data_IF_867435773497
#
_entry.id   IF_867435773497
#
_cell.length_a   1.000
_cell.length_b   1.000
_cell.length_c   1.000
_cell.angle_alpha   90.00
_cell.angle_beta   90.00
_cell.angle_gamma   90.00
#
_symmetry.space_group_name_H-M   'P 1'
#
loop_
_entity.id
_entity.type
_entity.pdbx_description
1 polymer ?
#
# COMPACT_ATOMS: atom_id res chain seq x y z
N UNK A 1 13.00 -34.25 0.23
CA UNK A 1 12.06 -34.08 1.16
C UNK A 1 11.81 -32.77 0.49
N UNK A 2 11.14 -32.34 0.52
CA UNK A 2 10.54 -30.82 -0.17
C UNK A 2 10.14 -30.07 1.69
N UNK A 3 11.22 -28.82 1.24
CA UNK A 3 11.62 -28.11 3.15
C UNK A 3 10.79 -27.02 3.25
N UNK A 4 9.90 -26.24 3.31
CA UNK A 4 9.61 -25.07 4.36
C UNK A 4 9.14 -24.17 2.65
N UNK A 5 9.34 -22.98 3.52
CA UNK A 5 8.65 -21.63 2.78
C UNK A 5 9.97 -21.02 1.76
N UNK A 6 9.66 -20.65 0.50
CA UNK A 6 10.69 -19.96 -0.14
C UNK A 6 9.85 -18.72 -0.44
N UNK A 7 10.09 -17.09 0.16
CA UNK A 7 9.62 -15.80 -0.27
C UNK A 7 10.33 -15.33 -1.13
N UNK A 8 9.28 -14.59 -2.07
CA UNK A 8 9.88 -13.95 -3.66
C UNK A 8 9.85 -12.71 -3.08
N UNK A 9 10.50 -11.67 -3.20
CA UNK A 9 10.14 -10.00 -3.17
C UNK A 9 11.20 -9.26 -3.31
N UNK A 10 11.15 -8.52 -4.47
CA UNK A 10 12.60 -7.35 -4.84
C UNK A 10 12.56 -6.43 -3.33
N UNK A 11 11.82 -5.84 -2.72
CA UNK A 11 11.97 -5.40 -1.27
C UNK A 11 11.86 -6.50 -0.27
N UNK A 12 11.99 -8.07 -0.08
CA UNK A 12 11.71 -8.77 1.18
C UNK A 12 12.17 -8.17 2.23
N UNK A 13 11.48 -8.52 3.44
CA UNK A 13 9.85 -8.69 3.41
C UNK A 13 8.96 -8.42 2.93
N UNK A 14 8.60 -7.01 2.74
CA UNK A 14 7.23 -6.75 1.70
C UNK A 14 6.44 -6.73 2.71
N UNK A 15 5.35 -6.83 1.90
CA UNK A 15 4.39 -7.75 3.11
C UNK A 15 4.20 -8.81 3.73
N UNK A 16 5.38 -9.56 3.58
CA UNK A 16 5.15 -10.71 4.57
C UNK A 16 5.88 -10.94 5.65
N UNK A 17 6.19 -9.58 6.06
CA UNK A 17 7.22 -9.85 7.25
C UNK A 17 6.39 -10.21 8.30
N UNK A 18 5.02 -10.26 8.82
CA UNK A 18 4.62 -10.97 9.77
C UNK A 18 4.46 -12.69 9.28
N UNK A 19 4.60 -13.19 8.43
CA UNK A 19 4.09 -14.26 8.42
C UNK A 19 5.42 -14.90 8.20
N UNK A 20 6.49 -14.78 7.78
CA UNK A 20 7.95 -15.07 7.64
C UNK A 20 8.20 -15.13 9.07
N UNK A 21 8.12 -14.37 10.45
CA UNK A 21 8.31 -14.51 11.87
C UNK A 21 7.38 -15.89 12.36
N UNK A 22 6.55 -15.49 12.15
CA UNK A 22 5.36 -17.03 12.39
C UNK A 22 5.67 -18.58 12.04
N UNK A 23 6.29 -18.19 11.07
CA UNK A 23 6.39 -19.70 10.64
C UNK A 23 7.88 -19.95 11.64
N UNK A 24 8.81 -19.10 11.37
CA UNK A 24 10.22 -19.28 12.03
C UNK A 24 10.23 -19.22 13.61
N UNK A 25 8.97 -19.02 14.14
CA UNK A 25 9.06 -19.30 15.53
C UNK A 25 8.38 -20.41 15.64
N UNK A 26 7.22 -21.04 14.35
CA UNK A 26 6.85 -22.77 14.55
C UNK A 26 7.95 -23.36 14.23
N UNK A 27 8.96 -23.36 13.81
CA UNK A 27 10.30 -24.14 12.93
C UNK A 27 10.21 -24.63 11.66
N UNK A 28 9.39 -23.86 11.20
CA UNK A 28 9.04 -23.85 9.37
C UNK A 28 10.61 -23.71 9.03
N UNK A 29 11.08 -24.12 8.19
CA UNK A 29 12.40 -23.84 7.43
C UNK A 29 11.92 -22.47 6.59
N UNK A 30 12.42 -21.54 6.51
CA UNK A 30 12.22 -19.84 5.53
C UNK A 30 13.48 -19.81 4.81
N UNK A 31 13.38 -19.29 3.12
CA UNK A 31 14.59 -18.39 2.53
C UNK A 31 13.63 -17.82 1.93
N UNK A 32 14.54 -16.72 0.93
CA UNK A 32 14.11 -15.59 0.70
C UNK A 32 14.75 -15.50 -0.54
N UNK A 33 14.50 -15.09 -1.50
CA UNK A 33 14.92 -14.39 -2.88
C UNK A 33 14.42 -12.53 -3.04
N UNK A 34 15.75 -11.87 -3.38
CA UNK A 34 14.84 -10.33 -3.47
C UNK A 34 16.27 -10.02 -3.37
N UNK A 35 16.15 -8.23 -4.09
CA UNK A 35 16.90 -7.78 -5.12
C UNK A 35 18.07 -7.36 -3.95
N UNK A 36 19.18 -7.18 -5.08
CA UNK A 36 20.34 -6.21 -3.57
C UNK A 36 20.25 -4.89 -2.49
N UNK A 37 19.05 -4.66 -2.27
CA UNK A 37 18.86 -3.28 -1.49
C UNK A 37 17.49 -4.23 -0.63
N UNK A 38 17.14 -5.29 -0.67
CA UNK A 38 15.85 -5.77 0.33
C UNK A 38 16.54 -5.72 1.70
N UNK A 39 15.23 -4.85 2.60
CA UNK A 39 16.13 -5.46 4.14
C UNK A 39 16.74 -6.51 4.55
N UNK A 40 15.65 -7.93 4.33
CA UNK A 40 15.98 -9.05 5.06
C UNK A 40 15.02 -9.40 6.02
N UNK A 41 15.42 -10.01 7.01
CA UNK A 41 14.67 -10.48 7.96
C UNK A 41 15.37 -11.71 9.21
N UNK A 42 15.79 -11.10 10.23
CA UNK A 42 16.79 -11.95 10.72
C UNK A 42 16.11 -13.09 11.37
N UNK A 43 16.70 -13.91 10.78
CA UNK A 43 17.17 -15.83 10.89
C UNK A 43 16.53 -15.83 9.99
N UNK A 44 16.39 -15.25 8.47
CA UNK A 44 15.98 -15.84 7.19
C UNK A 44 17.33 -15.88 6.41
N UNK A 45 17.68 -16.54 5.86
CA UNK A 45 18.86 -16.62 4.72
C UNK A 45 18.36 -16.12 3.40
N UNK A 46 18.60 -15.12 2.74
CA UNK A 46 18.30 -14.28 1.57
C UNK A 46 19.31 -14.23 0.34
N UNK A 47 19.13 -14.66 -1.21
CA UNK A 47 19.80 -14.78 -1.53
C UNK A 47 19.55 -13.93 -2.71
N UNK A 48 20.37 -12.88 -2.86
CA UNK A 48 20.36 -11.39 -2.92
C UNK A 48 20.51 -11.23 -4.84
N UNK A 49 19.78 -11.20 -5.59
CA UNK A 49 20.43 -10.96 -7.16
C UNK A 49 20.66 -9.43 -7.03
N UNK A 50 21.48 -9.30 -8.31
CA UNK A 50 21.82 -7.45 -8.89
C UNK A 50 21.54 -7.50 -10.63
N UNK A 51 20.97 -6.18 -10.72
CA UNK A 51 20.61 -6.17 -12.06
C UNK A 51 22.29 -5.40 -12.94
N UNK A 52 22.17 -6.42 -13.76
CA UNK A 52 23.86 -5.84 -14.28
C UNK A 52 23.64 -4.64 -15.12
N UNK A 53 22.08 -4.57 -15.76
CA UNK A 53 21.67 -3.52 -16.77
C UNK A 53 20.19 -3.25 -16.39
N UNK A 54 19.90 -1.88 -17.02
CA UNK A 54 18.61 -1.55 -17.05
C UNK A 54 18.06 -2.40 -18.56
N UNK A 55 16.70 -1.16 -18.76
CA UNK A 55 16.06 -1.65 -19.87
C UNK A 55 17.04 -1.25 -21.02
N UNK A 56 16.74 -1.57 -22.17
CA UNK A 56 17.72 -1.41 -22.96
C UNK A 56 16.79 -0.04 -23.78
N UNK A 57 18.40 1.48 -23.58
CA UNK A 57 17.83 2.20 -24.24
C UNK A 57 17.08 2.28 -25.56
N UNK A 58 16.02 2.87 -25.96
CA UNK A 58 15.48 2.97 -26.96
C UNK A 58 14.10 1.73 -27.55
N UNK A 59 14.46 0.63 -26.35
CA UNK A 59 13.57 -0.47 -27.01
C UNK A 59 12.09 -0.06 -26.99
N UNK A 60 11.13 -0.56 -27.70
CA UNK A 60 10.17 -0.60 -28.06
C UNK A 60 8.91 -0.11 -26.95
N UNK A 61 8.65 0.91 -26.98
CA UNK A 61 7.91 1.32 -25.36
C UNK A 61 6.97 0.62 -24.78
N UNK A 62 6.14 -0.47 -25.64
CA UNK A 62 5.13 -1.66 -24.77
C UNK A 62 5.71 -2.47 -24.35
N UNK A 63 7.10 -2.49 -24.41
CA UNK A 63 8.43 -3.87 -23.57
C UNK A 63 8.78 -3.26 -23.01
N UNK A 64 9.02 -2.38 -22.82
CA UNK A 64 10.25 -1.74 -21.11
C UNK A 64 9.59 -2.21 -20.16
N UNK A 65 8.85 -2.34 -19.52
CA UNK A 65 8.15 -3.07 -18.74
C UNK A 65 8.80 -4.76 -18.58
N UNK A 66 8.06 -5.36 -20.06
CA UNK A 66 8.08 -6.70 -19.91
C UNK A 66 10.09 -6.73 -19.68
N UNK A 67 10.75 -6.19 -20.53
CA UNK A 67 12.21 -6.10 -20.35
C UNK A 67 12.90 -6.01 -18.76
N UNK A 68 12.30 -5.01 -18.16
CA UNK A 68 12.63 -4.98 -16.95
C UNK A 68 11.98 -6.23 -15.77
N UNK A 69 11.27 -7.03 -16.28
CA UNK A 69 10.63 -7.30 -15.32
C UNK A 69 11.24 -8.83 -15.71
N UNK A 70 11.45 -9.35 -16.89
CA UNK A 70 12.85 -10.38 -17.57
C UNK A 70 14.08 -10.21 -16.50
N UNK A 71 14.55 -9.21 -16.80
CA UNK A 71 15.86 -9.02 -16.48
C UNK A 71 15.31 -9.35 -14.77
N UNK A 72 14.87 -8.91 -13.74
CA UNK A 72 14.72 -9.29 -12.84
C UNK A 72 14.28 -11.11 -12.62
N UNK A 73 13.66 -11.59 -13.29
CA UNK A 73 13.38 -13.13 -13.59
C UNK A 73 14.52 -13.50 -13.72
N UNK A 74 15.37 -13.56 -14.63
CA UNK A 74 16.42 -13.80 -14.38
C UNK A 74 17.64 -14.00 -13.28
N UNK A 75 17.84 -12.73 -12.62
CA UNK A 75 18.40 -13.01 -11.47
C UNK A 75 17.94 -13.14 -10.21
N UNK A 76 16.23 -13.19 -10.38
CA UNK A 76 15.78 -14.00 -9.02
C UNK A 76 16.16 -15.58 -9.55
N UNK A 77 15.69 -16.01 -10.63
CA UNK A 77 16.42 -17.59 -11.12
C UNK A 77 17.86 -17.95 -10.73
N UNK A 78 18.81 -17.12 -11.15
CA UNK A 78 20.06 -17.22 -10.90
C UNK A 78 20.34 -17.49 -8.91
N UNK A 79 19.54 -16.66 -8.29
CA UNK A 79 19.48 -16.80 -6.86
C UNK A 79 18.83 -18.22 -6.33
N UNK A 80 17.92 -18.65 -6.83
CA UNK A 80 16.89 -19.77 -7.08
C UNK A 80 17.99 -20.70 -7.00
N UNK A 81 18.71 -20.98 -8.24
CA UNK A 81 19.64 -22.01 -8.62
C UNK A 81 20.88 -22.05 -7.58
N UNK A 82 21.67 -21.12 -6.94
CA UNK A 82 21.91 -20.83 -5.87
C UNK A 82 22.16 -21.36 -4.60
N UNK A 83 20.30 -20.98 -4.33
CA UNK A 83 19.75 -21.96 -2.70
C UNK A 83 19.76 -23.39 -3.24
N UNK A 84 19.50 -23.73 -4.52
CA UNK A 84 19.56 -24.97 -4.90
C UNK A 84 20.39 -25.75 -4.88
N UNK A 85 21.38 -25.54 -5.17
CA UNK A 85 23.12 -26.28 -5.48
C UNK A 85 23.39 -26.48 -4.27
N UNK A 86 22.72 -25.36 -2.91
CA UNK A 86 23.46 -25.30 -1.66
C UNK A 86 22.31 -26.42 -0.84
N UNK A 87 21.51 -27.15 -1.85
CA UNK A 87 20.61 -28.09 -0.98
C UNK A 87 18.71 -27.96 -0.64
N UNK A 88 18.79 -26.70 -0.96
CA UNK A 88 17.71 -25.77 -0.81
C UNK A 88 16.58 -26.50 -2.11
N UNK A 89 15.15 -26.97 -1.15
CA UNK A 89 14.36 -27.54 -2.28
C UNK A 89 12.49 -27.08 -1.53
N UNK A 90 12.15 -26.28 -1.84
CA UNK A 90 11.21 -25.69 -0.90
C UNK A 90 9.66 -26.08 -1.40
N UNK A 91 8.94 -26.44 -0.12
CA UNK A 91 7.34 -26.73 -0.42
C UNK A 91 6.65 -26.30 -0.77
N UNK A 92 6.81 -24.52 -1.06
CA UNK A 92 6.06 -24.07 -1.06
C UNK A 92 7.16 -22.51 -1.71
N UNK A 93 6.78 -21.73 -2.61
CA UNK A 93 7.13 -20.63 -2.91
C UNK A 93 5.70 -19.41 -3.21
N UNK A 94 5.68 -18.27 -1.82
CA UNK A 94 5.57 -17.36 -1.68
C UNK A 94 5.68 -16.05 -2.58
N UNK A 95 5.17 -15.55 -3.11
CA UNK A 95 5.99 -14.33 -3.61
C UNK A 95 4.89 -13.50 -4.18
N UNK A 96 5.40 -11.92 -4.88
CA UNK A 96 5.07 -10.85 -5.14
C UNK A 96 4.97 -10.44 -6.86
N UNK A 97 4.18 -10.80 -7.69
CA UNK A 97 4.62 -11.17 -8.80
C UNK A 97 4.90 -9.68 -9.75
N UNK A 98 4.58 -8.61 -9.07
CA UNK A 98 4.46 -7.86 -9.81
C UNK A 98 5.69 -6.72 -10.66
N UNK A 99 7.06 -7.71 -10.07
CA UNK A 99 8.09 -7.17 -10.92
C UNK A 99 9.02 -8.25 -11.91
N UNK A 100 8.27 -9.47 -11.52
CA UNK A 100 8.34 -11.16 -12.66
C UNK A 100 9.75 -11.63 -11.65
N UNK A 101 9.70 -11.29 -10.74
CA UNK A 101 11.07 -12.23 -9.97
C UNK A 101 10.14 -13.90 -9.62
N UNK A 102 9.22 -13.83 -9.77
CA UNK A 102 8.40 -15.47 -9.65
C UNK A 102 8.07 -16.02 -11.30
N UNK A 103 8.33 -15.76 -12.28
CA UNK A 103 8.05 -16.04 -13.48
C UNK A 103 8.93 -16.92 -14.02
N UNK A 104 10.25 -17.33 -13.23
CA UNK A 104 10.73 -18.90 -13.46
C UNK A 104 11.22 -19.64 -12.05
N UNK A 105 10.87 -19.83 -11.15
CA UNK A 105 10.76 -20.28 -10.51
C UNK A 105 10.60 -21.79 -10.61
N UNK A 106 9.42 -22.60 -11.22
CA UNK A 106 8.91 -23.46 -11.80
C UNK A 106 10.33 -24.35 -12.49
N UNK A 107 10.90 -23.89 -13.13
CA UNK A 107 12.42 -24.53 -13.79
C UNK A 107 13.18 -24.82 -13.10
N UNK A 108 13.60 -23.94 -11.77
CA UNK A 108 14.07 -24.48 -10.57
C UNK A 108 14.09 -25.32 -9.38
N UNK A 109 12.59 -24.98 -9.13
CA UNK A 109 11.98 -26.31 -8.29
C UNK A 109 10.57 -26.31 -8.48
N UNK A 110 10.25 -27.87 -9.79
CA UNK A 110 9.42 -27.99 -10.39
C UNK A 110 8.40 -28.56 -9.45
N UNK A 111 8.51 -28.76 -8.19
CA UNK A 111 7.76 -29.77 -7.33
C UNK A 111 7.22 -28.75 -6.12
N UNK A 112 7.37 -27.54 -6.24
CA UNK A 112 6.99 -26.41 -5.07
C UNK A 112 6.04 -26.00 -5.34
N UNK A 113 4.92 -26.21 -4.62
CA UNK A 113 3.51 -25.05 -4.95
C UNK A 113 3.73 -23.55 -5.38
N UNK A 114 3.38 -22.59 -5.89
CA UNK A 114 3.46 -21.33 -6.14
C UNK A 114 2.04 -20.59 -5.83
N UNK A 115 2.46 -19.82 -4.77
CA UNK A 115 1.35 -18.49 -3.86
C UNK A 115 2.01 -17.32 -4.92
N UNK A 116 0.87 -16.67 -5.69
CA UNK A 116 0.98 -15.69 -6.17
C UNK A 116 0.43 -14.50 -5.24
N UNK A 117 0.81 -13.69 -4.57
CA UNK A 117 -0.04 -12.32 -4.04
C UNK A 117 -0.22 -11.08 -5.14
N UNK A 118 -1.22 -10.83 -5.66
CA UNK A 118 -1.65 -10.17 -6.74
C UNK A 118 -2.26 -8.92 -5.78
N UNK A 119 -1.01 -7.64 -5.96
CA UNK A 119 -1.42 -6.71 -5.30
C UNK A 119 -2.14 -5.62 -6.48
N UNK A 120 -2.24 -5.83 -7.18
CA UNK A 120 -2.43 -5.02 -8.55
C UNK A 120 -2.47 -5.32 -9.88
N UNK A 121 -3.65 -5.72 -10.80
CA UNK A 121 -3.77 -5.77 -12.11
C UNK A 121 -3.43 -4.54 -13.07
N UNK A 122 -2.89 -4.36 -13.86
CA UNK A 122 -2.82 -2.95 -14.12
C UNK A 122 -3.93 -2.81 -15.29
N UNK A 123 -4.30 -1.47 -15.40
CA UNK A 123 -5.38 -1.05 -16.63
C UNK A 123 -5.23 -0.09 -17.33
N UNK A 124 -5.25 0.40 -18.55
CA UNK A 124 -5.17 1.39 -19.43
C UNK A 124 -6.27 2.42 -19.32
N UNK A 125 -7.47 1.57 -19.08
CA UNK A 125 -9.04 2.78 -18.42
C UNK A 125 -9.77 2.47 -17.23
N UNK A 126 -10.68 3.07 -16.55
CA UNK A 126 -11.52 2.65 -15.59
C UNK A 126 -11.02 2.16 -13.92
N UNK A 127 -9.05 2.96 -14.10
CA UNK A 127 -8.67 3.03 -12.48
C UNK A 127 -8.03 4.16 -12.22
N UNK A 128 -6.46 3.87 -12.26
CA UNK A 128 -5.78 5.12 -11.99
C UNK A 128 -5.56 6.24 -12.93
N UNK A 129 -5.25 4.81 -14.49
CA UNK A 129 -5.19 5.47 -15.54
C UNK A 129 -6.31 6.85 -16.20
N UNK A 130 -5.69 7.94 -16.07
CA UNK A 130 -6.84 8.91 -16.64
C UNK A 130 -7.77 9.15 -15.79
N UNK A 131 -7.46 9.09 -14.24
CA UNK A 131 -8.69 9.17 -13.51
C UNK A 131 -8.47 11.00 -13.10
N UNK A 132 -7.68 11.74 -13.34
CA UNK A 132 -7.86 12.70 -12.99
C UNK A 132 -7.04 13.99 -14.54
N UNK A 133 -8.12 14.34 -14.87
CA UNK A 133 -7.79 15.07 -16.12
C UNK A 133 -7.34 16.13 -16.24
N UNK A 134 -7.11 17.18 -14.78
CA UNK A 134 -6.77 18.07 -14.22
C UNK A 134 -5.37 18.23 -13.71
N UNK A 135 -4.81 17.20 -14.03
CA UNK A 135 -3.26 17.37 -13.61
C UNK A 135 -2.85 16.50 -14.94
N UNK A 136 -2.83 15.82 -15.52
CA UNK A 136 -2.53 14.61 -16.50
C UNK A 136 -3.10 15.07 -17.78
N UNK A 137 -3.99 16.38 -18.21
CA UNK A 137 -4.55 16.50 -19.59
C UNK A 137 -5.71 14.91 -20.06
N UNK A 138 -5.86 15.04 -21.34
CA UNK A 138 -6.29 13.72 -21.93
C UNK A 138 -5.58 12.66 -22.09
N UNK A 139 -5.74 11.60 -21.78
CA UNK A 139 -5.21 10.16 -21.88
C UNK A 139 -4.96 9.50 -23.11
N UNK A 140 -3.73 10.18 -23.77
CA UNK A 140 -3.44 9.28 -24.88
C UNK A 140 -3.54 7.82 -24.90
N UNK A 141 -3.41 7.38 -26.26
CA UNK A 141 -3.62 5.80 -26.86
C UNK A 141 -2.34 5.25 -25.78
N UNK A 142 -1.28 5.86 -26.16
CA UNK A 142 0.21 5.27 -25.72
C UNK A 142 0.41 5.02 -24.20
N UNK A 143 -0.62 6.15 -23.69
CA UNK A 143 -0.72 5.79 -21.73
C UNK A 143 -1.18 4.61 -21.38
N UNK A 144 -2.80 4.18 -22.21
CA UNK A 144 -3.72 3.27 -21.94
C UNK A 144 -2.60 1.98 -22.37
N UNK A 145 -2.27 1.58 -23.25
CA UNK A 145 -1.56 0.41 -24.28
C UNK A 145 -0.35 0.65 -23.32
N UNK A 146 0.69 1.43 -22.93
CA UNK A 146 1.40 1.15 -22.03
C UNK A 146 1.47 0.12 -20.41
N UNK A 147 0.20 0.94 -20.41
CA UNK A 147 -0.51 0.75 -18.60
C UNK A 147 -0.75 -0.72 -18.69
N UNK A 148 -1.74 -1.26 -19.71
CA UNK A 148 -1.92 -2.90 -20.24
C UNK A 148 -0.65 -3.63 -20.34
N UNK A 149 -0.23 -3.37 -21.11
CA UNK A 149 1.81 -3.80 -21.19
C UNK A 149 2.18 -3.94 -20.02
N UNK A 150 1.95 -3.83 -19.25
CA UNK A 150 2.71 -3.50 -17.88
C UNK A 150 2.48 -5.14 -17.38
N UNK A 151 1.44 -5.90 -17.80
CA UNK A 151 0.86 -6.68 -16.87
C UNK A 151 1.42 -8.53 -17.54
N UNK A 152 2.34 -7.72 -18.67
CA UNK A 152 2.69 -9.24 -19.71
C UNK A 152 3.49 -10.73 -19.30
N UNK A 153 4.37 -9.94 -18.00
CA UNK A 153 5.36 -10.94 -17.24
C UNK A 153 4.30 -11.26 -16.15
N UNK A 154 4.10 -10.49 -15.01
CA UNK A 154 2.80 -10.43 -14.51
C UNK A 154 1.78 -11.90 -14.56
N UNK A 155 1.62 -11.87 -15.43
CA UNK A 155 0.56 -12.68 -16.17
C UNK A 155 0.79 -14.28 -16.42
N UNK A 156 1.94 -14.38 -16.87
CA UNK A 156 3.09 -15.48 -16.50
C UNK A 156 3.33 -16.09 -15.00
N UNK A 157 3.52 -15.28 -14.45
CA UNK A 157 3.05 -15.83 -12.91
C UNK A 157 1.93 -15.94 -12.49
N UNK A 158 0.70 -14.75 -12.53
CA UNK A 158 -0.70 -16.14 -12.58
C UNK A 158 -1.00 -17.05 -12.87
N UNK A 159 -0.47 -17.32 -14.49
CA UNK A 159 -1.32 -18.64 -14.96
C UNK A 159 -0.14 -20.01 -14.72
N UNK A 160 1.47 -19.53 -13.76
CA UNK A 160 1.82 -20.77 -12.92
C UNK A 160 1.28 -20.85 -11.74
N UNK A 161 0.74 -20.29 -11.16
CA UNK A 161 0.35 -19.97 -9.40
C UNK A 161 -0.54 -21.22 -9.32
N UNK A 162 -0.39 -22.23 -8.40
CA UNK A 162 -1.50 -22.74 -7.68
C UNK A 162 -2.80 -22.29 -6.87
N UNK A 163 -2.40 -21.02 -6.35
CA UNK A 163 -3.11 -20.23 -5.78
C UNK A 163 -2.67 -18.43 -5.96
N UNK A 164 -3.65 -18.11 -5.89
CA UNK A 164 -3.72 -16.39 -6.18
C UNK A 164 -4.36 -15.33 -4.71
N UNK A 165 -3.90 -14.73 -4.52
CA UNK A 165 -4.21 -14.09 -3.23
C UNK A 165 -3.72 -12.90 -3.35
N UNK A 166 -5.29 -11.70 -3.07
CA UNK A 166 -5.63 -10.64 -3.78
C UNK A 166 -6.24 -9.71 -2.19
N UNK A 167 -5.57 -8.59 -1.65
CA UNK A 167 -5.41 -7.81 -0.53
C UNK A 167 -7.75 -7.75 -0.04
N UNK A 168 -8.12 -7.41 -1.40
CA UNK A 168 -9.32 -7.10 -1.16
C UNK A 168 -10.26 -6.85 -2.48
N UNK A 169 -11.83 -7.28 -2.16
CA UNK A 169 -12.75 -7.45 -3.48
C UNK A 169 -12.00 -6.47 -4.48
N UNK A 170 -12.06 -4.71 -4.04
CA UNK A 170 -11.67 -4.01 -5.38
C UNK A 170 -10.43 -4.52 -5.92
N UNK A 171 -9.08 -4.99 -5.34
CA UNK A 171 -8.06 -5.62 -5.66
C UNK A 171 -8.38 -6.77 -6.53
N UNK A 172 -8.95 -7.70 -6.17
CA UNK A 172 -9.54 -8.66 -6.92
C UNK A 172 -10.23 -8.22 -8.55
N UNK A 173 -11.08 -7.42 -8.14
CA UNK A 173 -11.55 -6.96 -9.47
C UNK A 173 -10.86 -6.72 -10.70
N UNK A 174 -9.71 -6.02 -10.50
CA UNK A 174 -8.64 -5.53 -11.20
C UNK A 174 -7.58 -6.82 -12.35
N UNK A 175 -8.08 -7.95 -11.36
CA UNK A 175 -7.08 -9.35 -12.17
C UNK A 175 -8.58 -10.22 -13.25
N UNK A 176 -7.44 -10.16 -14.38
CA UNK A 176 -8.62 -10.76 -15.70
C UNK A 176 -9.45 -11.75 -15.12
N UNK A 177 -10.75 -12.17 -15.61
CA UNK A 177 -11.90 -13.12 -15.57
C UNK A 177 -11.41 -14.30 -14.64
N UNK A 178 -10.16 -15.21 -15.97
CA UNK A 178 -9.53 -16.49 -15.22
C UNK A 178 -8.78 -16.00 -13.92
N UNK A 179 -8.09 -15.46 -13.84
CA UNK A 179 -7.49 -15.51 -12.27
C UNK A 179 -8.52 -15.06 -11.65
N UNK A 180 -9.05 -14.05 -11.68
CA UNK A 180 -10.54 -13.59 -10.83
C UNK A 180 -11.41 -14.84 -9.88
N UNK A 181 -11.76 -15.54 -10.96
CA UNK A 181 -12.59 -17.13 -10.46
C UNK A 181 -12.09 -17.40 -9.22
N UNK A 182 -10.45 -17.90 -9.46
CA UNK A 182 -9.83 -18.52 -7.98
C UNK A 182 -9.20 -17.72 -7.37
N UNK A 183 -9.02 -16.39 -6.78
CA UNK A 183 -8.72 -15.14 -6.26
C UNK A 183 -9.14 -15.74 -4.59
N UNK A 184 -8.13 -15.94 -3.89
CA UNK A 184 -8.83 -15.53 -2.48
C UNK A 184 -8.30 -14.22 -1.69
N UNK A 185 -9.44 -13.82 -1.18
CA UNK A 185 -9.56 -12.46 -0.93
C UNK A 185 -9.15 -12.46 0.67
N UNK A 186 -8.25 -12.41 1.18
CA UNK A 186 -7.68 -12.16 2.72
C UNK A 186 -6.82 -10.50 2.88
N UNK A 187 -6.44 -9.99 3.49
CA UNK A 187 -5.79 -8.49 4.00
C UNK A 187 -4.78 -9.50 4.80
N UNK A 188 -3.45 -9.06 4.94
CA UNK A 188 -2.39 -8.93 5.77
C UNK A 188 -2.57 -8.24 6.96
N UNK A 189 -3.17 -7.69 7.18
CA UNK A 189 -3.51 -6.97 8.60
C UNK A 189 -2.61 -5.73 9.20
N UNK A 190 -3.40 -5.41 10.41
CA UNK A 190 -2.38 -4.46 11.08
C UNK A 190 -2.31 -5.00 12.57
N UNK A 191 -0.94 -4.74 13.26
CA UNK A 191 -1.28 -5.17 14.62
C UNK A 191 -2.22 -4.19 15.20
N UNK A 192 -3.65 -4.89 15.73
CA UNK A 192 -4.57 -4.51 16.31
C UNK A 192 -4.19 -4.11 17.97
N UNK A 193 -3.20 -4.74 18.59
CA UNK A 193 -2.51 -4.40 20.06
C UNK A 193 -1.77 -2.96 19.97
N UNK A 194 -0.73 -2.95 18.81
CA UNK A 194 0.20 -1.88 19.03
C UNK A 194 -0.65 -0.44 18.52
N UNK A 195 -1.78 -0.93 17.55
CA UNK A 195 -2.70 0.40 16.79
C UNK A 195 -3.51 0.24 16.92
N UNK A 196 -3.98 0.88 18.36
CA UNK A 196 -5.26 1.18 19.20
C UNK A 196 -5.86 2.34 19.36
N UNK A 197 -6.88 2.95 19.32
CA UNK A 197 -7.14 3.87 20.41
C UNK A 197 -6.79 4.30 21.48
N UNK A 198 -5.87 5.87 21.61
CA UNK A 198 -5.33 5.71 22.62
C UNK A 198 -5.70 7.48 22.83
N UNK A 199 -5.25 7.97 24.34
CA UNK A 199 -5.45 9.62 24.99
C UNK A 199 -4.24 10.26 23.77
N UNK A 200 -4.52 11.21 23.19
CA UNK A 200 -3.31 12.02 22.65
C UNK A 200 -2.48 12.67 23.70
N UNK A 201 -1.34 12.76 23.17
CA UNK A 201 -0.35 13.48 23.68
C UNK A 201 -0.07 14.85 22.93
N UNK A 202 0.64 15.60 23.52
CA UNK A 202 1.35 16.83 23.01
C UNK A 202 2.43 16.23 21.73
N UNK A 203 1.87 17.19 20.65
CA UNK A 203 2.77 16.55 19.48
C UNK A 203 3.82 17.21 19.39
N UNK A 204 5.28 17.27 19.71
CA UNK A 204 5.94 18.44 19.51
C UNK A 204 7.04 18.27 17.38
N UNK A 205 6.23 19.14 16.88
CA UNK A 205 6.50 19.71 15.86
C UNK A 205 8.25 19.42 15.59
N UNK A 206 8.76 19.66 14.25
CA UNK A 206 10.35 19.72 14.07
C UNK A 206 11.06 20.71 14.29
N UNK A 207 10.19 21.86 14.06
CA UNK A 207 10.43 23.02 14.73
C UNK A 207 10.81 23.89 16.06
N UNK A 208 10.43 22.74 16.95
CA UNK A 208 10.14 22.96 18.60
C UNK A 208 8.36 22.97 18.97
N UNK A 209 7.61 23.51 18.03
CA UNK A 209 6.26 23.99 18.76
C UNK A 209 5.43 22.71 18.90
N UNK A 210 4.46 23.05 19.97
CA UNK A 210 3.65 21.84 20.52
C UNK A 210 2.18 22.11 20.37
N UNK A 211 1.92 21.01 19.59
CA UNK A 211 0.60 20.94 18.92
C UNK A 211 -0.20 20.47 20.60
N UNK A 212 -1.22 20.93 21.31
CA UNK A 212 -1.86 20.32 22.84
C UNK A 212 -3.05 19.32 22.02
N UNK A 213 -3.69 18.47 22.68
CA UNK A 213 -4.27 17.58 22.97
C UNK A 213 -5.69 18.61 23.33
N UNK A 214 -6.34 18.00 21.53
CA UNK A 214 -7.67 18.98 22.29
C UNK A 214 -7.78 20.09 21.03
N UNK A 215 -6.60 20.54 20.57
CA UNK A 215 -6.52 21.57 18.89
C UNK A 215 -7.31 20.27 17.98
N UNK A 216 -7.96 21.45 17.14
CA UNK A 216 -8.66 20.88 16.29
C UNK A 216 -7.28 20.31 15.01
N UNK A 217 -6.81 18.85 14.85
CA UNK A 217 -5.51 18.67 14.16
C UNK A 217 -6.80 17.33 12.80
N UNK A 218 -6.81 18.03 11.76
CA UNK A 218 -6.59 16.94 10.56
C UNK A 218 -5.23 16.59 10.00
N UNK A 219 -5.43 15.40 9.99
CA UNK A 219 -4.04 14.92 9.14
C UNK A 219 -4.49 13.87 7.82
N UNK A 220 -3.15 13.69 7.42
CA UNK A 220 -3.35 12.82 6.08
C UNK A 220 -1.41 12.38 5.82
N UNK A 221 -1.96 10.79 5.29
CA UNK A 221 -0.57 9.93 5.95
C UNK A 221 -0.57 9.33 4.77
N UNK A 222 0.55 9.19 3.73
CA UNK A 222 0.78 8.59 2.40
C UNK A 222 2.51 8.28 2.35
N UNK A 223 2.86 7.32 1.85
CA UNK A 223 4.19 7.37 1.81
C UNK A 223 5.01 8.39 0.76
N UNK A 224 4.00 8.77 -0.46
CA UNK A 224 4.36 9.69 -1.37
C UNK A 224 3.47 11.24 -0.98
N UNK A 225 3.93 11.87 -1.14
CA UNK A 225 3.58 13.51 -0.91
C UNK A 225 3.23 13.76 -2.77
N UNK A 226 1.16 13.07 -2.95
CA UNK A 226 1.21 13.06 -4.65
C UNK A 226 -0.48 13.04 -4.67
N UNK A 227 -0.39 13.44 -6.31
CA UNK A 227 -2.07 13.58 -6.54
C UNK A 227 -3.05 12.56 -6.49
N UNK A 228 -2.22 11.36 -7.00
CA UNK A 228 -2.97 10.17 -6.52
C UNK A 228 -3.45 9.66 -5.39
N UNK A 229 -2.63 9.79 -4.49
CA UNK A 229 -2.49 10.48 -3.06
C UNK A 229 -3.79 10.92 -2.38
N UNK A 230 -4.26 11.94 -2.95
CA UNK A 230 -5.47 12.97 -2.53
C UNK A 230 -4.44 14.66 -2.11
N UNK A 231 -3.47 14.63 -2.30
CA UNK A 231 -2.75 15.79 -1.93
C UNK A 231 -3.37 16.91 -2.78
N UNK A 232 -3.14 17.56 -3.81
CA UNK A 232 -3.81 17.77 -4.82
C UNK A 232 -5.88 18.56 -4.06
N UNK A 233 -6.32 17.32 -3.80
CA UNK A 233 -7.59 17.39 -3.00
C UNK A 233 -7.77 18.46 -2.25
N UNK A 234 -6.78 17.49 -1.17
CA UNK A 234 -6.98 18.18 0.06
C UNK A 234 -6.04 19.66 0.14
N UNK A 235 -5.37 20.07 -1.06
CA UNK A 235 -4.62 21.35 -0.59
C UNK A 235 -5.54 22.34 -0.97
N UNK A 236 -6.41 21.72 -2.23
CA UNK A 236 -7.63 23.09 -2.79
C UNK A 236 -8.79 22.99 -1.46
N UNK A 237 -8.55 22.51 -0.76
CA UNK A 237 -9.71 22.29 0.67
C UNK A 237 -9.24 23.12 1.95
N UNK A 238 -7.91 23.07 2.03
CA UNK A 238 -7.17 24.14 2.89
C UNK A 238 -7.36 25.49 3.47
N UNK A 239 -7.96 26.16 2.18
CA UNK A 239 -7.83 27.39 2.53
C UNK A 239 -8.74 28.06 3.53
N UNK A 240 -10.39 27.05 2.50
CA UNK A 240 -11.08 27.38 3.31
C UNK A 240 -11.09 26.95 5.06
N UNK A 241 -10.97 25.33 5.24
CA UNK A 241 -10.71 24.93 6.03
C UNK A 241 -10.34 26.09 7.81
N UNK A 242 -8.82 26.64 6.95
CA UNK A 242 -7.82 27.40 7.94
C UNK A 242 -8.79 28.76 7.97
N UNK A 243 -9.55 29.45 6.98
CA UNK A 243 -10.36 30.33 6.89
C UNK A 243 -11.84 30.16 7.99
N UNK A 244 -12.24 29.51 7.68
CA UNK A 244 -13.45 29.53 8.72
C UNK A 244 -12.82 28.74 10.45
N UNK A 245 -11.65 27.89 10.59
CA UNK A 245 -11.66 27.45 11.51
C UNK A 245 -9.83 27.97 11.63
N UNK A 246 -9.91 29.24 12.67
CA UNK A 246 -8.71 30.03 12.55
C UNK A 246 -7.18 28.86 13.74
N UNK A 247 -7.86 28.14 14.41
CA UNK A 247 -6.72 27.00 15.26
C UNK A 247 -6.98 26.16 14.60
N UNK A 248 -7.46 25.24 13.35
CA UNK A 248 -7.53 23.94 12.89
C UNK A 248 -5.53 24.23 12.39
N UNK A 249 -5.08 22.55 12.48
CA UNK A 249 -3.81 22.40 12.24
C UNK A 249 -4.39 21.43 11.10
N UNK A 250 -2.54 21.37 10.36
CA UNK A 250 -3.06 19.75 9.48
C UNK A 250 -1.68 19.51 9.32
N UNK A 251 -1.68 18.40 9.72
CA UNK A 251 -0.68 17.48 9.80
C UNK A 251 -0.72 16.68 8.52
N UNK A 252 0.53 16.67 7.53
CA UNK A 252 0.62 15.87 6.63
C UNK A 252 2.56 15.28 5.93
N UNK A 253 1.86 13.60 6.19
CA UNK A 253 3.14 12.61 6.60
C UNK A 253 3.06 12.06 4.98
N UNK A 254 4.33 12.14 4.68
CA UNK A 254 4.62 11.47 3.16
C UNK A 254 5.94 11.59 3.14
N UNK A 255 6.72 11.39 1.79
CA UNK A 255 8.01 11.88 1.54
C UNK A 255 7.75 12.94 0.12
N UNK A 256 8.05 13.89 -0.03
CA UNK A 256 7.73 14.74 -1.38
C UNK A 256 8.54 14.25 -2.30
N UNK A 257 9.97 13.72 -2.06
CA UNK A 257 11.14 13.50 -3.25
C UNK A 257 10.98 11.59 -3.53
N UNK A 258 9.97 10.92 -2.67
CA UNK A 258 9.79 9.86 -3.35
C UNK A 258 9.11 9.60 -4.47
N UNK A 259 10.01 9.05 -5.91
CA UNK A 259 9.28 8.51 -6.81
C UNK A 259 7.47 8.22 -7.02
N UNK A 260 7.12 8.90 -7.64
CA UNK A 260 5.23 8.69 -7.60
C UNK A 260 4.95 7.16 -7.56
N UNK A 261 3.63 6.40 -7.77
CA UNK A 261 3.22 5.79 -8.31
C UNK A 261 2.83 5.94 -9.53
N UNK A 262 2.33 6.91 -10.12
CA UNK A 262 1.93 7.45 -11.56
C UNK A 262 2.68 8.58 -12.08
N UNK A 263 2.35 9.26 -13.14
CA UNK A 263 3.25 10.04 -13.49
C UNK A 263 4.31 10.87 -12.71
N UNK A 264 6.11 11.61 -13.03
CA UNK A 264 6.66 12.08 -12.57
C UNK A 264 6.04 13.51 -12.25
N UNK A 265 6.50 13.84 -11.48
CA UNK A 265 5.89 15.89 -11.31
C UNK A 265 6.96 16.21 -12.70
N UNK A 266 6.74 17.86 -13.08
CA UNK A 266 7.06 18.41 -13.84
C UNK A 266 9.15 18.50 -13.35
N UNK A 267 9.70 18.86 -14.46
CA UNK A 267 11.28 18.69 -13.76
C UNK A 267 11.18 20.19 -13.32
N UNK A 268 12.58 19.87 -12.08
CA UNK A 268 12.68 20.51 -10.75
C UNK A 268 11.99 20.83 -10.20
N UNK A 269 10.71 20.03 -10.23
CA UNK A 269 9.26 20.28 -8.74
C UNK A 269 9.11 18.79 -7.86
N UNK A 270 8.59 18.70 -6.75
CA UNK A 270 8.17 17.68 -5.98
C UNK A 270 6.61 17.89 -6.70
N UNK A 271 6.08 17.18 -6.31
CA UNK A 271 4.26 17.02 -6.93
C UNK A 271 3.65 17.49 -5.55
N UNK A 272 3.95 18.00 -4.24
CA UNK A 272 3.93 18.77 -3.25
C UNK A 272 3.96 20.07 -3.50
N UNK A 273 5.01 20.53 -4.24
CA UNK A 273 5.24 22.15 -4.60
C UNK A 273 4.46 21.94 -5.83
N UNK A 274 4.05 21.33 -6.89
CA UNK A 274 3.34 21.28 -7.47
C UNK A 274 1.36 21.32 -7.01
N UNK A 275 1.19 20.75 -5.89
CA UNK A 275 0.01 20.76 -5.90
C UNK A 275 -0.45 22.12 -4.67
N UNK A 276 0.11 22.40 -3.97
CA UNK A 276 0.47 23.82 -3.41
C UNK A 276 0.51 25.13 -4.01
N UNK A 277 1.30 25.10 -5.18
CA UNK A 277 1.15 25.95 -6.03
C UNK A 277 0.34 27.29 -6.44
N UNK A 278 0.59 28.38 -5.68
CA UNK A 278 -0.88 29.59 -6.13
C UNK A 278 -1.64 29.67 -4.63
N UNK A 279 -2.09 28.45 -4.05
CA UNK A 279 -2.33 28.45 -2.68
C UNK A 279 -1.86 29.40 -1.97
N UNK A 280 -2.89 30.04 -1.38
CA UNK A 280 -3.17 31.16 0.13
C UNK A 280 -3.13 29.72 1.50
N UNK A 281 -1.96 29.66 2.18
CA UNK A 281 -2.06 28.76 3.16
C UNK A 281 -1.09 29.43 4.31
N UNK A 282 -1.74 28.96 5.77
CA UNK A 282 -0.56 30.11 6.93
C UNK A 282 0.52 28.68 7.16
N UNK A 283 1.51 28.53 6.84
CA UNK A 283 2.74 27.39 7.02
C UNK A 283 2.84 27.47 8.54
N UNK A 284 2.36 28.25 9.67
CA UNK A 284 2.33 28.07 10.88
C UNK A 284 0.93 27.44 11.22
N UNK A 285 0.57 26.51 9.98
CA UNK A 285 -0.67 25.63 10.52
C UNK A 285 -1.08 24.47 9.67
N UNK A 286 0.01 24.53 8.77
CA UNK A 286 -0.02 23.23 7.81
C UNK A 286 1.29 22.85 7.60
N UNK A 287 1.58 21.28 7.89
CA UNK A 287 3.21 20.89 8.85
C UNK A 287 2.82 19.73 7.79
N UNK A 288 4.34 19.70 6.99
CA UNK A 288 4.51 18.87 6.49
C UNK A 288 6.18 17.84 6.94
N UNK A 289 5.61 17.02 7.18
CA UNK A 289 6.94 16.04 8.56
C UNK A 289 8.01 15.37 7.71
N UNK A 290 7.52 15.07 6.08
CA UNK A 290 8.13 14.22 5.61
C UNK A 290 7.60 12.69 5.95
N UNK A 291 8.67 11.82 5.57
CA UNK A 291 8.90 10.88 6.29
C UNK A 291 9.35 10.49 7.46
N UNK A 292 8.13 9.72 9.08
CA UNK A 292 8.14 9.64 10.29
C UNK A 292 8.37 8.19 10.28
N UNK A 293 9.13 8.37 12.03
CA UNK A 293 8.88 6.82 12.42
C UNK A 293 7.70 6.89 12.56
N UNK A 294 7.30 5.27 12.51
CA UNK A 294 5.75 5.07 12.40
C UNK A 294 5.16 5.69 14.03
N UNK A 295 5.80 5.03 15.33
CA UNK A 295 5.25 5.28 16.51
C UNK A 295 4.96 6.82 16.59
N UNK A 296 5.71 8.00 15.82
CA UNK A 296 5.19 9.18 15.57
C UNK A 296 4.20 10.03 14.10
N UNK A 297 3.64 9.21 13.43
CA UNK A 297 2.72 8.83 12.66
C UNK A 297 1.43 8.18 13.24
N UNK A 298 1.51 7.12 14.09
CA UNK A 298 0.50 6.68 15.03
C UNK A 298 0.33 7.81 15.85
N UNK A 299 1.26 8.86 16.74
CA UNK A 299 0.77 9.72 17.61
C UNK A 299 0.13 10.99 16.70
N UNK A 300 0.22 11.54 15.50
CA UNK A 300 -0.37 11.97 14.58
C UNK A 300 -1.89 11.75 14.29
N UNK A 301 -2.01 10.52 14.41
CA UNK A 301 -3.57 10.00 13.81
C UNK A 301 -4.12 9.89 15.19
N UNK A 302 -3.83 9.54 16.70
CA UNK A 302 -4.09 10.35 17.39
C UNK A 302 -4.55 11.25 18.23
N UNK A 303 -3.88 12.63 17.58
CA UNK A 303 -3.93 13.39 18.05
C UNK A 303 -5.14 14.40 17.26
N UNK A 304 -5.28 13.79 15.79
CA UNK A 304 -6.14 13.99 14.76
C UNK A 304 -7.84 14.19 15.29
N UNK A 305 -8.62 14.84 14.80
CA UNK A 305 -10.00 15.18 15.26
C UNK A 305 -10.62 14.10 13.90
N UNK A 306 -10.27 14.12 12.50
CA UNK A 306 -10.16 13.66 11.39
C UNK A 306 -9.25 13.19 10.58
N UNK A 307 -9.34 12.14 9.86
CA UNK A 307 -7.88 11.43 9.20
C UNK A 307 -8.92 11.46 7.44
N UNK A 308 -8.01 12.09 6.92
CA UNK A 308 -8.22 12.26 4.97
C UNK A 308 -7.45 11.60 4.30
N UNK A 309 -7.84 9.99 3.89
CA UNK A 309 -7.87 9.31 3.18
C UNK A 309 -8.50 9.03 1.63
N UNK A 310 -7.95 9.90 1.06
CA UNK A 310 -7.60 10.11 -0.75
C UNK A 310 -6.79 9.54 -1.35
N UNK A 311 -7.89 8.72 -2.47
CA UNK A 311 -6.90 7.95 -2.96
C UNK A 311 -7.77 7.42 -4.80
N UNK A 312 -7.13 7.36 -5.76
CA UNK A 312 -7.11 7.46 -6.84
C UNK A 312 -8.18 5.27 -6.89
N UNK A 313 -8.80 5.18 -8.17
CA UNK A 313 -8.93 3.49 -7.94
C UNK A 313 -7.62 2.65 -7.86
N UNK A 314 -6.69 2.51 -6.95
CA UNK A 314 -5.12 2.44 -6.90
C UNK A 314 -5.29 1.45 -6.01
N UNK A 315 -4.20 0.89 -5.35
CA UNK A 315 -4.09 -0.05 -4.17
C UNK A 315 -4.62 0.59 -3.14
N UNK A 316 -5.34 -0.21 -1.88
CA UNK A 316 -5.62 0.42 -0.71
C UNK A 316 -4.08 0.65 -0.13
N UNK A 317 -3.93 1.52 0.40
CA UNK A 317 -2.66 1.68 1.57
C UNK A 317 -3.37 1.39 2.98
N UNK A 318 -2.22 0.75 3.50
CA UNK A 318 -2.08 0.17 5.06
C UNK A 318 -2.47 1.41 6.01
N UNK A 319 -2.03 2.74 5.21
CA UNK A 319 -2.23 4.03 6.30
C UNK A 319 -4.04 4.15 6.31
N UNK A 320 -4.45 3.37 5.72
CA UNK A 320 -6.59 3.64 6.22
C UNK A 320 -6.48 2.72 7.13
N UNK A 321 -6.27 1.68 6.97
CA UNK A 321 -6.56 0.65 8.07
C UNK A 321 -5.82 0.72 9.34
N UNK A 322 -4.40 1.57 9.34
CA UNK A 322 -4.20 2.07 10.96
C UNK A 322 -4.70 3.08 11.49
N UNK A 323 -5.57 4.45 10.59
CA UNK A 323 -6.15 5.04 10.90
C UNK A 323 -7.46 4.37 11.42
N UNK A 324 -8.06 3.98 10.87
CA UNK A 324 -9.84 2.78 11.18
C UNK A 324 -8.95 1.97 12.31
N UNK A 325 -7.74 1.57 12.44
CA UNK A 325 -7.57 0.68 13.81
C UNK A 325 -7.36 1.71 14.86
N UNK A 326 -6.36 2.49 14.88
CA UNK A 326 -6.35 4.19 15.65
C UNK A 326 -7.71 4.69 15.91
N UNK A 327 -8.81 4.22 15.66
CA UNK A 327 -9.96 4.72 15.63
C UNK A 327 -10.57 6.11 15.62
N UNK A 328 -9.52 6.25 14.07
CA UNK A 328 -10.09 7.49 13.80
C UNK A 328 -11.33 7.87 13.32
N UNK A 329 -11.72 9.19 12.91
CA UNK A 329 -12.88 9.77 11.93
C UNK A 329 -12.19 9.80 10.84
N UNK A 330 -13.25 8.77 9.59
CA UNK A 330 -11.86 8.99 8.46
C UNK A 330 -13.04 9.68 7.46
N UNK A 331 -12.58 10.87 6.54
CA UNK A 331 -13.19 10.94 5.55
C UNK A 331 -12.29 10.50 4.40
N UNK A 332 -13.08 9.97 3.62
CA UNK A 332 -12.52 9.35 2.03
C UNK A 332 -12.96 9.52 0.83
N UNK A 333 -12.40 9.46 0.07
CA UNK A 333 -12.24 9.58 -1.15
C UNK A 333 -13.61 8.58 -2.25
N UNK A 334 -14.92 8.99 -2.41
CA UNK A 334 -15.93 7.88 -2.87
C UNK A 334 -15.34 7.16 -4.17
N UNK A 335 -14.27 6.53 -4.04
CA UNK A 335 -13.51 5.56 -4.96
C UNK A 335 -13.91 3.88 -4.71
N UNK A 336 -13.58 3.39 -5.49
CA UNK A 336 -14.15 1.62 -5.18
C UNK A 336 -13.06 1.14 -4.15
N UNK A 337 -11.50 1.26 -4.18
CA UNK A 337 -10.92 0.75 -3.21
C UNK A 337 -11.15 1.11 -2.15
N UNK A 338 -11.58 2.60 -1.61
CA UNK A 338 -12.14 3.01 0.52
C UNK A 338 -13.23 2.78 -0.02
N UNK A 339 -14.55 2.07 -0.93
CA UNK A 339 -15.50 1.36 -0.54
C UNK A 339 -15.44 -0.25 0.19
N UNK A 340 -14.20 -0.74 -0.30
CA UNK A 340 -14.15 -1.94 0.12
C UNK A 340 -14.29 -1.95 1.76
N UNK A 341 -13.78 -0.70 2.46
CA UNK A 341 -13.38 -0.74 3.96
C UNK A 341 -14.10 0.09 4.43
N UNK A 342 -14.91 1.26 4.32
CA UNK A 342 -15.82 2.25 4.54
C UNK A 342 -17.48 2.64 4.18
N UNK A 343 -18.07 2.09 4.46
CA UNK A 343 -19.25 2.43 4.15
C UNK A 343 -20.00 4.07 4.65
N UNK A 344 -20.15 5.18 3.75
CA UNK A 344 -21.11 6.17 3.95
C UNK A 344 -21.45 6.26 5.18
N UNK A 345 -21.28 7.45 6.34
CA UNK A 345 -22.33 7.46 7.38
C UNK A 345 -21.89 6.53 8.75
N UNK A 346 -21.62 5.10 8.01
CA UNK A 346 -21.65 3.85 9.15
C UNK A 346 -20.15 4.25 10.07
N UNK A 347 -19.10 3.92 9.13
CA UNK A 347 -17.53 4.03 9.79
C UNK A 347 -16.90 5.12 9.51
N UNK A 348 -17.38 5.86 8.27
CA UNK A 348 -16.49 6.81 8.00
C UNK A 348 -17.98 7.96 7.39
N UNK A 349 -17.08 8.80 6.33
CA UNK A 349 -17.56 9.52 5.47
C UNK A 349 -16.87 9.58 3.74
N UNK A 350 -17.59 8.75 2.75
CA UNK A 350 -17.15 9.17 2.10
C UNK A 350 -17.43 10.50 0.85
N UNK A 351 -16.67 11.17 0.23
CA UNK A 351 -16.84 11.98 -0.51
C UNK A 351 -16.55 11.99 -1.82
N UNK A 352 -17.31 12.72 -2.87
CA UNK A 352 -16.45 12.22 -4.21
C UNK A 352 -15.38 13.08 -4.88
N UNK A 353 -14.81 12.13 -5.57
CA UNK A 353 -12.96 12.50 -5.23
C UNK A 353 -12.80 14.26 -5.66
N UNK A 354 -12.74 15.04 -6.50
CA UNK A 354 -13.02 16.37 -7.14
C UNK A 354 -13.74 17.12 -6.17
N UNK A 355 -14.59 16.85 -5.41
CA UNK A 355 -15.53 17.79 -4.57
C UNK A 355 -14.55 18.45 -3.16
N UNK A 356 -13.91 19.65 -3.74
CA UNK A 356 -12.98 20.27 -2.69
C UNK A 356 -13.87 21.24 -1.57
N UNK A 357 -15.21 21.38 -1.59
CA UNK A 357 -16.23 22.26 -0.68
C UNK A 357 -16.33 21.38 -0.22
N UNK A 358 -17.48 19.52 -0.10
CA UNK A 358 -17.56 19.05 0.71
C UNK A 358 -16.87 18.22 1.44
N UNK A 359 -15.07 18.16 0.62
CA UNK A 359 -13.83 18.37 2.06
C UNK A 359 -13.70 18.93 2.94
N UNK A 360 -13.62 20.33 2.40
CA UNK A 360 -13.63 21.45 3.09
C UNK A 360 -15.07 21.42 4.02
N UNK A 361 -16.23 21.02 3.84
CA UNK A 361 -17.14 21.24 4.60
C UNK A 361 -17.40 19.82 5.96
N UNK A 362 -16.78 18.67 5.37
CA UNK A 362 -16.64 18.17 6.27
C UNK A 362 -15.44 18.16 7.63
N UNK A 363 -14.01 18.49 6.99
CA UNK A 363 -13.27 19.22 7.94
C UNK A 363 -13.50 19.87 8.83
N UNK A 364 -14.35 20.97 8.28
CA UNK A 364 -14.39 22.09 9.13
C UNK A 364 -15.51 21.81 9.83
N UNK A 365 -16.40 20.45 9.25
CA UNK A 365 -17.53 20.13 10.61
C UNK A 365 -17.15 19.26 11.53
N UNK A 366 -16.08 18.52 11.39
CA UNK A 366 -15.20 17.90 12.13
C UNK A 366 -14.10 18.29 13.20
N UNK A 367 -13.65 19.42 12.95
CA UNK A 367 -13.52 20.61 13.85
C UNK A 367 -14.06 21.58 14.86
N UNK A 368 -15.01 21.45 14.22
CA UNK A 368 -16.40 22.10 15.12
C UNK A 368 -17.01 21.61 16.47
N UNK A 369 -17.19 19.99 15.51
CA UNK A 369 -17.92 19.33 16.89
C UNK A 369 -17.12 17.57 16.48
N UNK A 370 -15.62 17.65 17.30
CA UNK A 370 -15.03 16.27 17.36
C UNK A 370 -15.77 15.21 17.77
N UNK A 371 -16.50 15.62 18.62
CA UNK A 371 -17.60 14.57 19.12
C UNK A 371 -18.72 13.48 18.51
N UNK A 372 -19.14 14.50 17.70
CA UNK A 372 -20.17 13.84 17.14
C UNK A 372 -19.73 13.36 16.18
N UNK A 373 -18.39 12.39 15.98
CA UNK A 373 -17.87 11.63 15.42
C UNK A 373 -17.98 10.15 15.88
N UNK A 374 -17.84 9.94 17.13
CA UNK A 374 -17.35 8.98 18.21
C UNK A 374 -18.20 7.60 17.84
N UNK A 375 -19.35 7.46 17.21
CA UNK A 375 -20.04 6.58 16.46
C UNK A 375 -19.17 5.89 15.49
N UNK A 376 -18.85 6.68 14.50
CA UNK A 376 -18.07 6.58 13.22
C UNK A 376 -16.93 5.99 13.71
N UNK A 377 -16.07 6.61 14.51
CA UNK A 377 -15.19 6.03 14.99
C UNK A 377 -15.25 5.01 15.64
N UNK A 378 -15.90 4.37 15.97
CA UNK A 378 -16.43 2.99 16.82
C UNK A 378 -16.49 1.98 15.78
N UNK A 379 -16.97 2.53 15.09
CA UNK A 379 -17.35 1.65 13.95
C UNK A 379 -16.18 1.12 13.08
N UNK A 380 -15.47 2.14 12.58
CA UNK A 380 -14.07 2.36 11.68
C UNK A 380 -13.21 1.36 12.66
N UNK A 381 -12.76 1.19 13.65
CA UNK A 381 -12.20 0.35 14.19
C UNK A 381 -13.06 -0.89 14.51
N UNK A 382 -14.14 -1.25 14.23
CA UNK A 382 -14.52 -2.17 14.47
C UNK A 382 -14.63 -3.37 13.20
N UNK A 383 -14.53 -2.49 12.11
CA UNK A 383 -13.89 -2.64 10.45
C UNK A 383 -12.81 -3.13 10.90
N UNK A 384 -11.43 -2.41 11.14
CA UNK A 384 -10.43 -2.48 11.37
C UNK A 384 -10.26 -4.07 11.72
N UNK A 385 -10.74 -4.24 12.92
CA UNK A 385 -10.78 -5.55 13.69
C UNK A 385 -11.32 -6.68 12.62
N UNK A 386 -12.54 -6.66 12.08
CA UNK A 386 -13.10 -7.55 11.40
C UNK A 386 -12.03 -7.61 10.11
N UNK A 387 -11.99 -6.64 9.34
CA UNK A 387 -11.37 -7.04 7.96
C UNK A 387 -9.99 -6.65 7.87
N UNK A 388 -9.04 -6.27 9.00
CA UNK A 388 -7.16 -5.92 8.67
C UNK A 388 -6.98 -6.26 9.94
N UNK A 389 -7.32 -7.10 10.92
CA UNK A 389 -6.72 -7.46 11.69
C UNK A 389 -5.15 -8.98 11.41
N UNK A 390 -4.40 -8.56 11.36
CA UNK A 390 -3.02 -9.14 11.47
C UNK A 390 -3.10 -10.37 11.68
N UNK A 391 -3.79 -10.99 12.87
CA UNK A 391 -3.85 -12.05 13.29
C UNK A 391 -4.77 -13.07 12.15
N UNK A 392 -5.72 -11.99 11.76
CA UNK A 392 -6.91 -13.05 11.08
C UNK A 392 -5.92 -13.27 9.70
N UNK A 393 -5.30 -12.59 9.00
CA UNK A 393 -4.56 -12.47 7.83
C UNK A 393 -3.66 -13.40 7.67
N UNK A 394 -2.73 -13.36 8.77
CA UNK A 394 -1.90 -14.91 9.48
C UNK A 394 -2.61 -15.96 8.88
N UNK A 395 -3.78 -16.37 9.72
CA UNK A 395 -4.60 -17.53 10.15
C UNK A 395 -4.69 -18.00 8.39
N UNK A 396 -4.99 -16.73 7.84
CA UNK A 396 -5.84 -17.29 6.88
C UNK A 396 -4.40 -17.67 5.54
N UNK A 397 -3.37 -16.81 5.90
CA UNK A 397 -2.06 -17.37 5.01
C UNK A 397 -1.56 -19.33 5.63
N UNK A 398 -1.54 -19.28 6.98
CA UNK A 398 -1.41 -20.71 7.70
C UNK A 398 -2.12 -21.43 6.99
N UNK A 399 -3.24 -20.97 6.88
CA UNK A 399 -4.25 -22.03 6.63
C UNK A 399 -3.77 -22.76 4.95
N UNK A 400 -3.82 -21.53 3.92
CA UNK A 400 -3.31 -21.83 3.00
C UNK A 400 -2.04 -22.40 2.36
N UNK A 401 -1.30 -22.21 3.06
CA UNK A 401 0.50 -23.15 3.29
C UNK A 401 0.30 -24.65 3.75
N UNK A 402 -0.58 -24.53 4.89
CA UNK A 402 -1.28 -26.23 4.66
C UNK A 402 -1.74 -26.88 3.66
N UNK A 403 -2.81 -26.22 3.04
CA UNK A 403 -3.44 -26.83 2.16
C UNK A 403 -2.36 -26.73 0.66
N UNK A 404 -1.53 -25.89 0.72
CA UNK A 404 -0.27 -26.35 -0.29
C UNK A 404 0.70 -27.11 -0.22
N UNK A 405 0.35 -28.12 1.31
CA UNK A 405 1.30 -29.26 2.19
C UNK A 405 2.60 -28.59 2.33
N UNK A 406 2.66 -27.70 3.15
CA UNK A 406 3.81 -27.07 4.56
C UNK A 406 2.79 -27.67 6.02
N UNK A 407 4.42 -28.22 6.31
CA UNK A 407 3.90 -29.15 7.48
C UNK A 407 4.38 -27.85 8.36
N UNK A 408 2.98 -27.26 9.14
CA UNK A 408 3.43 -26.21 9.67
C UNK A 408 2.67 -26.59 11.25
N UNK A 409 3.69 -26.82 12.38
CA UNK A 409 3.05 -27.27 14.04
C UNK A 409 2.23 -26.17 14.17
N UNK A 410 1.18 -26.92 15.04
CA UNK A 410 0.64 -25.81 16.21
C UNK A 410 1.04 -25.14 17.14
N UNK A 411 0.75 -24.10 17.48
CA UNK A 411 0.84 -23.32 18.29
C UNK A 411 0.99 -24.04 19.77
#
# INVERSE_FOLDING_TARGET
MSRGVLFVHNNFPGQFADLVQVLLARGVPCLAIGQGHAPGVQGVKIARYNLPRGSTPGIFPLATRAEADLLRARGAYDAAVALKNEGWDPAVIVGHPGWGEMTFMAEVFPKARQVAFAEFYYHGRGFDVGFDTALGGETDIETVLRADAKNGIMAMAYAQADAIVTPTPFQASSLPRRFREGARIFHEGVDLELIRPAPAAPFVLDDGRVIAPGTPVITHVNNHMEPMRGLQVLANALPRLLAEVPHAQVILIGDPNRKSYGAPAPDGMTWRDVCFQGLDYDPARVHFLGRVPHARMLAALRLGVAHVYYTYPFVLSWSLSEAMASGCYVIGSDTAPVRDAIQDGVNGRLLPFFDHAALSTAMIAACRDPRGSAGLRAAARATAEAMFSRAKGREAWLALLREMGVAIPAD
#
